data_IF_848122185064
#
_entry.id   IF_848122185064
#
_cell.length_a   1.000
_cell.length_b   1.000
_cell.length_c   1.000
_cell.angle_alpha   90.00
_cell.angle_beta   90.00
_cell.angle_gamma   90.00
#
_symmetry.space_group_name_H-M   'P 1'
#
loop_
_entity.id
_entity.type
_entity.pdbx_description
1 polymer ?
#
# COMPACT_ATOMS: atom_id res chain seq x y z
N UNK A 1 16.02 5.98 -9.66
CA UNK A 1 14.86 6.85 -9.17
C UNK A 1 14.75 5.59 -7.86
N UNK A 2 15.51 6.07 -6.24
CA UNK A 2 14.94 4.95 -5.42
C UNK A 2 13.07 4.75 -5.60
N UNK A 3 12.74 3.57 -6.10
CA UNK A 3 11.71 2.64 -6.25
C UNK A 3 10.87 2.45 -5.04
N UNK A 4 10.13 3.09 -4.09
CA UNK A 4 9.49 2.80 -3.05
C UNK A 4 8.48 1.34 -3.43
N UNK A 5 8.67 0.50 -2.82
CA UNK A 5 8.27 -0.75 -2.88
C UNK A 5 7.64 -1.32 -1.63
N UNK A 6 6.06 -1.48 -1.72
CA UNK A 6 5.26 -1.73 -0.51
C UNK A 6 6.19 -2.96 0.40
N UNK A 7 6.03 -3.01 1.64
CA UNK A 7 6.59 -3.57 2.24
C UNK A 7 5.48 -4.92 2.31
N UNK A 8 6.40 -6.27 2.27
CA UNK A 8 5.71 -7.53 1.93
C UNK A 8 5.22 -8.08 3.13
N UNK A 9 5.53 -7.66 4.51
CA UNK A 9 4.81 -8.40 5.82
C UNK A 9 3.46 -8.24 5.87
N UNK A 10 3.01 -6.88 5.72
CA UNK A 10 1.46 -6.52 5.33
C UNK A 10 0.64 -7.03 4.14
N UNK A 11 1.38 -7.46 3.01
CA UNK A 11 0.50 -8.22 1.94
C UNK A 11 -0.77 -8.92 2.49
N UNK A 12 -0.74 -9.53 3.01
CA UNK A 12 -2.62 -10.46 3.77
C UNK A 12 -3.34 -9.28 3.70
N UNK A 13 -3.02 -8.20 4.16
CA UNK A 13 -4.05 -6.92 4.65
C UNK A 13 -4.49 -6.31 3.57
N UNK A 14 -4.00 -6.40 2.36
CA UNK A 14 -4.00 -5.08 0.96
C UNK A 14 -5.46 -5.23 0.41
N UNK A 15 -5.89 -4.04 0.39
CA UNK A 15 -7.93 -4.37 0.33
C UNK A 15 -8.65 -4.81 0.71
N UNK A 16 -8.48 -5.29 2.39
CA UNK A 16 -9.27 -4.88 3.49
C UNK A 16 -9.54 -3.97 3.64
N UNK A 17 -9.65 -2.97 3.71
CA UNK A 17 -10.64 -1.88 3.79
C UNK A 17 -10.56 -1.64 5.17
N UNK A 18 -9.77 -1.98 6.03
CA UNK A 18 -10.24 -2.15 7.68
C UNK A 18 -8.76 -1.26 8.24
N UNK A 19 -8.34 -0.43 7.78
CA UNK A 19 -6.92 0.41 8.61
C UNK A 19 -5.84 -0.57 9.04
N UNK A 20 -6.01 -1.82 8.62
CA UNK A 20 -4.87 -2.87 8.90
C UNK A 20 -3.36 -2.76 8.52
N UNK A 21 -3.18 -2.03 7.64
CA UNK A 21 -1.82 -1.52 6.62
C UNK A 21 -1.17 -1.06 7.22
N UNK A 22 0.53 -1.34 7.80
CA UNK A 22 1.28 -0.15 8.46
C UNK A 22 1.99 0.92 7.67
N UNK A 23 2.36 1.64 8.16
CA UNK A 23 3.31 2.33 7.41
C UNK A 23 4.68 1.38 6.39
N UNK A 24 4.71 1.98 5.39
CA UNK A 24 5.27 1.22 4.17
C UNK A 24 4.48 0.35 3.31
N UNK A 25 3.62 -0.52 4.05
CA UNK A 25 2.66 -1.19 3.63
C UNK A 25 1.93 -0.74 2.07
N UNK A 26 1.53 -2.42 1.47
CA UNK A 26 0.70 -1.80 0.32
C UNK A 26 -0.37 -1.32 0.91
N UNK A 27 -1.12 -0.62 -0.31
CA UNK A 27 -2.67 -0.52 -0.16
C UNK A 27 -3.59 -0.15 -1.32
N UNK A 28 -4.48 -0.32 -1.65
CA UNK A 28 -5.28 -0.15 -3.03
C UNK A 28 -6.00 1.34 -2.94
N UNK A 29 -6.13 1.59 -1.48
CA UNK A 29 -7.47 2.86 -1.24
C UNK A 29 -6.57 3.30 0.30
N UNK A 30 -7.17 4.54 0.65
CA UNK A 30 -6.58 4.89 2.04
C UNK A 30 -7.50 4.23 3.17
N UNK A 31 -8.61 3.38 2.82
CA UNK A 31 -9.11 2.84 4.17
C UNK A 31 -8.32 1.57 4.28
N UNK A 32 -7.24 0.83 3.21
CA UNK A 32 -6.37 0.41 4.16
C UNK A 32 -5.59 0.73 5.06
N UNK A 33 -5.08 1.66 5.15
CA UNK A 33 -4.12 2.16 6.02
C UNK A 33 -4.28 2.81 7.39
N UNK A 34 -3.68 2.37 8.17
CA UNK A 34 -4.02 2.62 9.97
C UNK A 34 -3.91 4.51 10.13
N UNK A 35 -2.91 4.92 9.19
CA UNK A 35 -2.67 5.86 8.88
C UNK A 35 -3.63 7.24 7.75
N UNK A 36 -4.49 6.45 8.00
CA UNK A 36 -5.62 6.71 6.47
C UNK A 36 -4.83 7.39 5.26
N UNK A 37 -3.85 6.94 5.03
CA UNK A 37 -3.00 7.79 4.19
C UNK A 37 -2.36 6.49 3.09
N UNK A 38 -2.82 6.37 2.35
CA UNK A 38 -2.47 5.60 0.72
C UNK A 38 -1.57 6.46 0.24
N UNK A 39 0.00 6.51 -0.22
CA UNK A 39 -0.12 7.29 -1.03
C UNK A 39 0.68 7.06 -2.45
N UNK A 40 0.33 7.59 -3.38
CA UNK A 40 1.05 7.14 -4.11
C UNK A 40 2.23 7.34 -4.48
N UNK A 41 2.97 6.33 -5.03
CA UNK A 41 4.55 6.45 -5.16
C UNK A 41 5.01 5.61 -7.27
N UNK A 42 4.57 6.51 -7.78
CA UNK A 42 5.00 5.93 -9.09
C UNK A 42 4.27 5.17 -9.77
N UNK A 43 2.10 5.23 -9.60
CA UNK A 43 1.37 3.98 -9.72
C UNK A 43 1.28 3.23 -8.43
N UNK A 44 1.97 3.08 -7.50
CA UNK A 44 1.76 1.98 -6.53
C UNK A 44 1.24 2.71 -5.23
N UNK A 45 0.34 2.33 -4.86
CA UNK A 45 -0.08 2.43 -3.50
C UNK A 45 0.81 2.03 -2.03
N UNK A 46 1.15 2.52 -1.40
CA UNK A 46 2.44 2.46 -0.18
C UNK A 46 1.58 3.52 0.89
N UNK A 47 1.09 2.90 1.76
CA UNK A 47 0.66 3.15 2.86
C UNK A 47 1.60 4.19 3.98
N UNK A 48 1.14 5.80 4.31
CA UNK A 48 2.17 6.66 4.20
C UNK A 48 1.66 7.32 5.55
N UNK A 49 2.37 8.29 6.46
CA UNK A 49 2.26 9.13 7.54
C UNK A 49 2.02 10.31 6.66
N UNK A 50 0.89 11.05 7.55
CA UNK A 50 0.24 12.06 6.70
C UNK A 50 1.10 13.15 6.45
N UNK A 51 2.15 13.19 7.13
CA UNK A 51 2.79 14.24 7.25
C UNK A 51 4.14 13.85 6.38
N UNK A 52 4.36 12.92 5.76
CA UNK A 52 5.81 12.04 4.98
C UNK A 52 4.69 11.80 3.35
N UNK A 53 3.42 12.71 2.78
CA UNK A 53 2.87 12.05 1.83
C UNK A 53 3.79 12.35 0.68
N UNK A 54 4.31 13.38 0.62
CA UNK A 54 5.00 13.91 -0.28
C UNK A 54 6.47 14.00 -0.41
N UNK A 55 6.96 13.30 0.27
CA UNK A 55 8.03 12.81 0.90
C UNK A 55 8.51 11.61 -0.15
N UNK A 56 9.74 11.48 0.00
CA UNK A 56 11.17 10.28 -0.94
C UNK A 56 10.34 9.94 -1.97
N UNK A 57 9.48 10.88 -3.18
CA UNK A 57 9.07 10.97 -4.34
C UNK A 57 7.56 10.25 -4.16
N UNK A 58 6.73 9.95 -3.47
CA UNK A 58 5.30 10.34 -2.94
C UNK A 58 4.56 11.49 -3.68
N UNK A 59 3.50 11.05 -4.39
CA UNK A 59 2.34 11.97 -4.90
C UNK A 59 1.36 12.40 -3.86
N UNK A 60 1.42 12.32 -2.98
CA UNK A 60 0.14 12.88 -2.18
C UNK A 60 -0.98 11.26 -1.17
N UNK A 61 -1.67 11.80 -0.35
CA UNK A 61 -2.12 10.85 0.06
C UNK A 61 -3.53 10.30 -1.10
N UNK A 62 -4.56 9.49 -0.73
CA UNK A 62 -5.82 9.71 -1.52
C UNK A 62 -5.41 8.58 -3.05
N UNK A 63 -4.61 7.48 -2.76
CA UNK A 63 -4.04 6.81 -4.28
C UNK A 63 -5.50 5.95 -3.77
N UNK A 64 -6.48 5.76 -5.28
CA UNK A 64 -6.93 4.98 -5.63
C UNK A 64 -6.40 4.04 -6.73
N UNK A 65 -6.06 2.67 -6.18
CA UNK A 65 -5.55 2.18 -7.56
C UNK A 65 -6.78 1.02 -8.08
N UNK A 66 -6.49 1.57 -9.67
CA UNK A 66 -7.19 1.54 -11.02
C UNK A 66 -7.63 0.35 -11.23
N UNK A 67 -6.30 -0.69 -10.68
CA UNK A 67 -6.17 -2.06 -10.95
C UNK A 67 -6.55 -3.16 -9.23
N UNK A 68 -7.33 -2.79 -8.50
CA UNK A 68 -7.13 -3.14 -7.30
C UNK A 68 -7.41 -4.65 -7.31
N UNK A 69 -8.05 -5.30 -7.58
CA UNK A 69 -8.29 -6.35 -7.68
C UNK A 69 -7.27 -7.17 -8.18
N UNK A 70 -6.59 -6.86 -9.30
CA UNK A 70 -5.00 -7.03 -9.66
C UNK A 70 -3.96 -7.47 -8.61
N UNK A 71 -4.58 -6.31 -8.26
CA UNK A 71 -2.81 -5.93 -7.07
C UNK A 71 -3.49 -6.50 -5.43
N UNK A 72 -3.94 -6.45 -5.16
CA UNK A 72 -4.96 -7.96 -3.72
C UNK A 72 -4.48 -9.36 -4.42
N UNK A 73 -4.93 -9.89 -5.69
CA UNK A 73 -4.38 -10.92 -6.20
C UNK A 73 -2.95 -11.18 -6.19
N UNK A 74 -1.82 -10.37 -6.40
CA UNK A 74 -0.23 -9.97 -6.21
C UNK A 74 -0.03 -10.45 -4.92
N UNK A 75 -0.65 -9.18 -4.26
CA UNK A 75 -0.53 -9.35 -2.64
C UNK A 75 -1.14 -10.80 -2.12
N UNK A 76 -1.86 -11.58 -2.37
CA UNK A 76 -2.33 -13.08 -2.09
C UNK A 76 -1.15 -14.01 -2.17
N UNK A 77 -0.67 -13.72 -3.74
CA UNK A 77 0.19 -14.74 -4.24
C UNK A 77 1.65 -14.58 -3.48
N UNK A 78 2.04 -13.23 -3.14
CA UNK A 78 2.62 -12.92 -2.08
C UNK A 78 2.61 -13.45 -0.88
N UNK A 79 1.82 -13.77 -0.22
CA UNK A 79 1.37 -13.98 1.16
C UNK A 79 1.25 -15.70 1.05
N UNK A 80 1.32 -16.79 -0.29
CA UNK A 80 1.69 -17.96 -0.33
C UNK A 80 3.43 -18.17 -0.77
N UNK A 81 3.58 -17.22 -0.97
CA UNK A 81 5.21 -16.94 -1.28
C UNK A 81 5.96 -17.69 0.10
N UNK A 82 5.34 -16.57 1.14
CA UNK A 82 6.09 -16.20 2.55
C UNK A 82 5.22 -17.19 3.14
N UNK A 83 4.51 -18.62 2.70
CA UNK A 83 4.74 -19.48 3.92
C UNK A 83 4.25 -19.29 5.04
N UNK A 84 3.10 -18.66 5.28
CA UNK A 84 1.74 -18.30 6.20
C UNK A 84 0.63 -18.83 5.72
#
# INVERSE_FOLDING_TARGET
MAQITPNNAGARNVGQGNGSQFITGGCVNNADCASGCCADASGVGVCSAEAAQFQNGKNGCGFVDPNAQGTIAAAQAQVARQGF
#
